data_IF_497797604064
#
_entry.id   IF_497797604064
#
_cell.length_a   1.000
_cell.length_b   1.000
_cell.length_c   1.000
_cell.angle_alpha   90.00
_cell.angle_beta   90.00
_cell.angle_gamma   90.00
#
_symmetry.space_group_name_H-M   'P 1'
#
loop_
_entity.id
_entity.type
_entity.pdbx_description
1 polymer ?
#
# COMPACT_ATOMS: atom_id res chain seq x y z
N UNK A 1 -31.84 -4.62 2.81
CA UNK A 1 -30.21 -4.15 3.22
C UNK A 1 -29.52 -5.49 3.56
N UNK A 2 -28.77 -5.93 2.14
CA UNK A 2 -28.20 -7.14 2.10
C UNK A 2 -26.64 -7.05 2.51
N UNK A 3 -25.77 -7.96 2.84
CA UNK A 3 -24.64 -8.21 2.99
C UNK A 3 -23.92 -7.08 1.80
N UNK A 4 -24.20 -7.92 0.48
CA UNK A 4 -23.65 -7.42 -0.98
C UNK A 4 -24.06 -5.91 -1.11
N UNK A 5 -25.44 -5.51 -1.04
CA UNK A 5 -25.73 -4.25 -1.01
C UNK A 5 -24.58 -3.50 -0.22
N UNK A 6 -24.66 -3.62 1.41
CA UNK A 6 -23.26 -2.64 1.61
C UNK A 6 -22.38 -2.52 1.16
N UNK A 7 -21.97 -3.68 0.54
CA UNK A 7 -20.26 -3.88 0.01
C UNK A 7 -20.43 -2.86 -1.04
N UNK A 8 -21.55 -3.20 -2.58
CA UNK A 8 -21.43 -2.41 -3.42
C UNK A 8 -21.91 -1.17 -2.91
N UNK A 9 -22.43 -0.33 -1.94
CA UNK A 9 -22.62 1.17 -1.51
C UNK A 9 -21.36 1.47 -1.17
N UNK A 10 -20.71 0.65 -0.45
CA UNK A 10 -19.35 0.92 0.21
C UNK A 10 -17.89 0.93 -0.09
N UNK A 11 -17.79 0.24 -1.39
CA UNK A 11 -16.30 -0.32 -2.43
C UNK A 11 -15.75 0.95 -2.59
N UNK A 12 -16.43 1.89 -2.72
CA UNK A 12 -15.62 3.25 -3.05
C UNK A 12 -14.56 3.98 -2.17
N UNK A 13 -15.23 3.73 -1.17
CA UNK A 13 -15.19 4.28 -0.25
C UNK A 13 -14.03 3.64 0.93
N UNK A 14 -14.02 2.66 0.77
CA UNK A 14 -12.77 1.27 1.29
C UNK A 14 -11.73 1.30 -0.07
N UNK A 15 -12.17 1.46 -1.33
CA UNK A 15 -10.67 1.67 -1.66
C UNK A 15 -9.96 3.32 -1.38
N UNK A 16 -10.90 4.17 -1.27
CA UNK A 16 -10.11 5.19 -0.99
C UNK A 16 -8.97 5.39 0.63
N UNK A 17 -9.69 4.20 0.98
CA UNK A 17 -8.82 4.17 3.00
C UNK A 17 -7.61 3.29 2.62
N UNK A 18 -7.82 2.31 1.35
CA UNK A 18 -6.96 1.19 0.98
C UNK A 18 -5.88 1.92 0.44
N UNK A 19 -6.24 2.77 -0.42
CA UNK A 19 -5.35 3.76 -1.56
C UNK A 19 -4.31 4.46 -0.58
N UNK A 20 -4.80 4.94 0.36
CA UNK A 20 -4.11 5.74 1.59
C UNK A 20 -3.49 5.93 2.13
N UNK A 21 -3.29 3.94 2.63
CA UNK A 21 -3.01 3.60 3.22
C UNK A 21 -1.51 2.85 3.13
N UNK A 22 -1.65 2.50 1.88
CA UNK A 22 -0.74 2.33 1.03
C UNK A 22 0.59 2.81 1.00
N UNK A 23 0.38 4.55 0.27
CA UNK A 23 0.34 5.40 -0.41
C UNK A 23 1.61 5.76 1.27
N UNK A 24 0.61 5.78 2.45
CA UNK A 24 1.64 5.74 3.92
C UNK A 24 2.49 4.57 4.04
N UNK A 25 1.89 3.48 3.59
CA UNK A 25 3.15 2.35 4.07
C UNK A 25 4.50 2.41 3.09
N UNK A 26 3.77 2.99 2.16
CA UNK A 26 5.01 2.75 0.90
C UNK A 26 5.77 4.32 1.50
N UNK A 27 5.70 5.08 1.76
CA UNK A 27 6.34 6.24 2.88
C UNK A 27 7.43 5.81 3.93
N UNK A 28 6.57 5.10 4.36
CA UNK A 28 7.02 4.46 6.01
C UNK A 28 8.27 3.47 5.27
N UNK A 29 8.55 2.84 4.63
CA UNK A 29 8.90 1.67 3.89
C UNK A 29 10.53 2.79 3.09
N UNK A 30 10.03 3.61 2.46
CA UNK A 30 10.72 4.59 2.12
C UNK A 30 12.24 5.00 2.79
N UNK A 31 11.62 5.50 4.50
CA UNK A 31 11.87 6.05 5.48
C UNK A 31 12.64 5.02 6.32
N UNK A 32 12.45 3.96 6.44
CA UNK A 32 13.13 2.54 6.91
C UNK A 32 13.92 2.29 6.29
N UNK A 33 13.81 2.31 4.49
CA UNK A 33 15.00 1.91 4.35
C UNK A 33 16.41 2.88 4.42
N UNK A 34 15.88 4.37 4.30
CA UNK A 34 16.97 5.25 4.68
C UNK A 34 17.71 5.15 5.55
N UNK A 35 16.73 4.77 6.65
CA UNK A 35 17.54 4.67 7.72
C UNK A 35 18.43 3.67 8.11
N UNK A 36 18.27 2.54 7.37
CA UNK A 36 19.02 1.26 7.43
C UNK A 36 20.22 1.48 6.72
N UNK A 37 20.23 1.93 5.43
CA UNK A 37 21.19 2.36 4.79
C UNK A 37 22.21 2.99 5.65
N UNK A 38 21.50 4.38 5.91
CA UNK A 38 22.47 5.10 7.02
C UNK A 38 23.03 4.43 8.00
N UNK A 39 22.49 3.72 8.48
CA UNK A 39 23.20 2.93 9.82
C UNK A 39 24.06 1.93 9.34
N UNK A 40 23.93 1.00 8.08
CA UNK A 40 24.56 0.50 7.23
C UNK A 40 26.07 0.94 7.08
N UNK A 41 26.74 2.44 7.03
CA UNK A 41 27.26 2.67 6.28
C UNK A 41 28.66 3.02 7.46
N UNK A 42 28.66 2.14 8.72
CA UNK A 42 29.26 2.20 9.48
C UNK A 42 29.71 0.76 10.12
N UNK A 43 30.61 -0.37 9.93
CA UNK A 43 30.42 -1.35 10.60
C UNK A 43 29.81 -1.78 12.03
N UNK A 44 29.98 -0.88 13.23
CA UNK A 44 29.58 -0.75 14.31
C UNK A 44 27.99 -0.21 14.44
N UNK A 45 27.54 0.30 13.48
CA UNK A 45 25.84 0.86 13.59
C UNK A 45 24.96 -0.51 12.99
N UNK A 46 25.29 -1.68 11.73
CA UNK A 46 24.98 -2.70 11.86
C UNK A 46 24.73 -3.74 12.89
N UNK A 47 25.36 -3.21 14.18
CA UNK A 47 24.99 -4.29 15.21
C UNK A 47 24.12 -3.77 16.27
N UNK A 48 23.58 -2.86 15.89
CA UNK A 48 22.53 -1.72 16.45
C UNK A 48 21.39 -2.11 16.59
N UNK A 49 20.57 -2.20 17.72
CA UNK A 49 19.05 -2.42 17.85
C UNK A 49 18.24 -1.29 16.78
N UNK A 50 19.10 0.18 16.67
CA UNK A 50 18.42 0.27 15.54
C UNK A 50 18.27 0.37 14.17
N UNK A 51 19.70 -0.43 13.71
CA UNK A 51 19.50 -0.88 12.41
C UNK A 51 18.60 -1.76 12.28
N UNK A 52 18.36 -3.02 12.87
CA UNK A 52 17.64 -3.94 12.93
C UNK A 52 16.13 -3.24 13.38
N UNK A 53 15.84 -2.68 13.90
CA UNK A 53 14.34 -1.96 13.96
C UNK A 53 14.05 -1.31 12.36
N UNK A 54 14.91 -0.95 11.91
CA UNK A 54 14.91 -0.18 10.43
C UNK A 54 14.76 -1.56 9.43
N UNK A 55 15.58 -2.12 9.48
CA UNK A 55 15.42 -3.58 8.80
C UNK A 55 13.82 -4.18 8.83
N UNK A 56 13.57 -5.06 10.36
CA UNK A 56 12.50 -5.54 10.29
C UNK A 56 10.96 -4.59 10.47
N UNK A 57 11.04 -3.14 10.51
CA UNK A 57 10.31 -2.56 10.13
C UNK A 57 9.81 -2.53 8.60
N UNK A 58 11.00 -1.83 7.47
CA UNK A 58 10.72 -2.39 6.04
C UNK A 58 9.97 -3.53 5.74
N UNK A 59 10.36 -5.05 6.66
CA UNK A 59 9.73 -5.88 5.96
C UNK A 59 8.90 -5.74 6.23
N UNK A 60 8.34 -5.48 7.23
CA UNK A 60 6.60 -5.09 8.20
C UNK A 60 6.39 -4.67 7.17
N UNK A 61 6.53 -2.98 6.89
CA UNK A 61 5.50 -2.57 5.81
C UNK A 61 5.45 -2.88 4.24
N UNK A 62 6.23 -4.17 3.87
CA UNK A 62 6.07 -4.46 2.71
C UNK A 62 5.49 -5.50 2.89
N UNK A 63 5.33 -5.95 4.08
CA UNK A 63 4.34 -7.14 4.04
C UNK A 63 2.71 -6.67 4.10
N UNK A 64 2.63 -5.20 5.02
CA UNK A 64 1.15 -5.07 4.67
C UNK A 64 0.97 -4.53 3.89
N UNK A 65 1.74 -3.49 3.01
CA UNK A 65 1.74 -3.30 1.53
C UNK A 65 1.23 -4.46 -0.01
N UNK A 66 1.54 -5.42 0.31
CA UNK A 66 0.87 -6.56 -0.25
C UNK A 66 -0.07 -7.16 -0.01
N UNK A 67 -0.55 -7.51 1.25
CA UNK A 67 -1.62 -8.16 2.10
C UNK A 67 -3.06 -7.03 1.65
N UNK A 68 -2.93 -5.02 1.03
CA UNK A 68 -3.53 -4.69 0.41
C UNK A 68 -3.85 -4.21 -0.59
N UNK A 69 -3.01 -4.48 -1.60
CA UNK A 69 -2.98 -4.71 -2.58
C UNK A 69 -3.23 -6.20 -2.85
N UNK A 70 -3.41 -7.23 -2.48
CA UNK A 70 -4.00 -8.78 -2.79
C UNK A 70 -5.46 -8.03 -2.49
N UNK A 71 -6.06 -7.32 -1.54
CA UNK A 71 -7.71 -6.88 -1.36
C UNK A 71 -7.70 -5.67 -2.48
N UNK A 72 -7.60 -5.29 -2.85
CA UNK A 72 -7.11 -3.94 -4.44
C UNK A 72 -7.64 -5.13 -5.12
N UNK A 73 -7.00 -6.13 -5.81
CA UNK A 73 -7.30 -7.06 -6.44
C UNK A 73 -8.23 -8.11 -6.14
N UNK A 74 -8.59 -8.38 -4.93
CA UNK A 74 -9.99 -9.23 -4.70
C UNK A 74 -11.11 -8.15 -5.38
N UNK A 75 -11.37 -6.79 -4.66
CA UNK A 75 -12.21 -5.78 -5.17
C UNK A 75 -12.07 -5.92 -6.60
N UNK A 76 -10.81 -5.45 -7.25
CA UNK A 76 -10.85 -5.36 -8.84
C UNK A 76 -11.86 -6.78 -9.52
N UNK A 77 -11.54 -8.22 -8.77
CA UNK A 77 -12.62 -9.30 -9.31
C UNK A 77 -13.87 -9.38 -9.07
N UNK A 78 -14.36 -8.61 -8.24
CA UNK A 78 -15.55 -8.79 -7.77
C UNK A 78 -16.42 -7.32 -8.25
N UNK A 79 -15.28 -6.23 -8.56
CA UNK A 79 -16.23 -4.23 -9.01
C UNK A 79 -15.20 -4.36 -10.40
N UNK A 80 -14.34 -4.79 -10.77
CA UNK A 80 -13.86 -4.17 -12.11
C UNK A 80 -13.64 -2.68 -12.03
N UNK A 81 -13.26 -2.28 -10.91
CA UNK A 81 -13.04 -0.99 -10.81
C UNK A 81 -11.78 -0.08 -11.87
N UNK A 82 -10.89 -1.24 -12.32
CA UNK A 82 -9.19 -1.30 -12.74
C UNK A 82 -10.19 -0.35 -14.63
N UNK A 83 -10.98 -0.92 -14.42
CA UNK A 83 -11.44 -1.02 -16.45
C UNK A 83 -12.37 0.19 -16.24
N UNK A 84 -12.71 0.88 -14.82
CA UNK A 84 -13.74 2.04 -14.77
C UNK A 84 -13.21 3.60 -14.56
N UNK A 85 -11.65 3.51 -14.37
CA UNK A 85 -10.99 4.56 -13.95
C UNK A 85 -11.34 6.01 -14.46
N UNK A 86 -12.02 5.83 -15.76
CA UNK A 86 -12.93 7.29 -16.51
C UNK A 86 -13.50 7.74 -15.15
N UNK A 87 -14.57 6.84 -13.86
CA UNK A 87 -15.38 7.57 -13.52
C UNK A 87 -15.15 8.32 -11.91
N UNK A 88 -16.12 9.82 -12.38
CA UNK A 88 -15.77 10.74 -11.20
C UNK A 88 -15.51 9.84 -9.88
N UNK A 89 -16.50 9.25 -9.77
CA UNK A 89 -15.93 8.49 -8.01
C UNK A 89 -14.68 7.53 -8.14
N UNK A 90 -13.80 7.38 -9.21
CA UNK A 90 -12.70 7.43 -9.24
C UNK A 90 -11.60 8.13 -9.27
N UNK A 91 -11.53 9.18 -9.67
CA UNK A 91 -10.70 10.08 -9.90
C UNK A 91 -9.52 9.85 -8.79
N UNK A 92 -10.27 9.91 -7.65
CA UNK A 92 -9.22 9.83 -6.56
C UNK A 92 -8.22 9.50 -6.91
N UNK A 93 -7.67 8.08 -7.57
CA UNK A 93 -6.82 7.13 -7.50
C UNK A 93 -5.67 8.40 -8.27
N UNK A 94 -6.04 9.06 -9.08
CA UNK A 94 -4.78 9.93 -9.64
C UNK A 94 -4.15 10.69 -8.62
N UNK A 95 -4.56 10.92 -7.78
CA UNK A 95 -3.86 11.49 -6.32
C UNK A 95 -2.48 10.38 -5.91
N UNK A 96 -2.63 9.24 -6.36
CA UNK A 96 -1.76 8.02 -5.80
C UNK A 96 -0.93 7.19 -7.20
N UNK A 97 -0.37 7.91 -7.80
CA UNK A 97 0.26 7.54 -8.92
C UNK A 97 0.96 5.76 -8.67
N UNK A 98 1.63 6.10 -7.18
CA UNK A 98 2.79 4.94 -6.84
C UNK A 98 1.93 4.13 -6.57
N UNK A 99 1.05 4.11 -5.86
CA UNK A 99 -0.03 3.15 -5.59
C UNK A 99 -0.45 1.93 -6.35
N UNK A 100 -1.02 2.77 -7.92
CA UNK A 100 -1.87 2.77 -8.74
C UNK A 100 0.12 1.31 -9.66
N UNK A 101 0.70 2.48 -9.93
CA UNK A 101 2.10 1.92 -10.76
C UNK A 101 2.08 0.59 -9.74
N UNK A 102 2.70 0.41 -8.24
CA UNK A 102 2.88 -0.68 -7.12
C UNK A 102 1.35 -1.87 -7.43
N UNK A 103 0.38 -1.63 -7.77
CA UNK A 103 -0.86 -2.30 -8.06
C UNK A 103 -0.54 -2.98 -9.19
N UNK A 104 -0.54 -2.46 -10.36
CA UNK A 104 -0.48 -2.98 -11.86
C UNK A 104 0.84 -3.72 -12.38
N UNK A 105 1.84 -3.86 -10.96
CA UNK A 105 3.53 -5.22 -10.94
C UNK A 105 2.75 -6.18 -10.09
N UNK A 106 1.87 -6.08 -9.29
CA UNK A 106 1.38 -6.58 -8.26
C UNK A 106 -0.01 -7.53 -9.21
N UNK A 107 -0.47 -7.42 -10.29
CA UNK A 107 -1.68 -7.47 -10.56
C UNK A 107 -1.80 -7.49 -12.20
#
# INVERSE_FOLDING_TARGET
>A
MTAEEIVQNYQIKLMKIIFKEIDSLMTKKENADINAHKLAENGNSVRTSAYWKSVGNAEFYIKEIYQKLSALAEMDRLFRWSERLHQEQLKFIEKYPRVMDKYRQYN
#
